data_IF_644403927233
#
_entry.id   IF_644403927233
#
_cell.length_a   1.000
_cell.length_b   1.000
_cell.length_c   1.000
_cell.angle_alpha   90.00
_cell.angle_beta   90.00
_cell.angle_gamma   90.00
#
_symmetry.space_group_name_H-M   'P 1'
#
loop_
_entity.id
_entity.type
_entity.pdbx_description
1 polymer ?
#
# COMPACT_ATOMS: atom_id res chain seq x y z
N UNK A 1 0.37 -46.49 48.50
CA UNK A 1 2.00 -47.49 47.95
C UNK A 1 2.93 -46.86 47.44
N UNK A 2 4.00 -46.13 48.43
CA UNK A 2 5.37 -45.75 48.01
C UNK A 2 6.05 -47.53 47.75
N UNK A 3 7.64 -47.41 47.31
CA UNK A 3 8.40 -46.57 46.75
C UNK A 3 9.39 -46.93 46.03
N UNK A 4 10.07 -45.72 45.92
CA UNK A 4 11.72 -46.08 45.58
C UNK A 4 12.72 -46.89 44.25
N UNK A 5 13.61 -46.55 43.98
CA UNK A 5 14.83 -45.61 44.24
C UNK A 5 15.74 -45.50 42.56
N UNK A 6 16.14 -44.45 42.35
CA UNK A 6 17.67 -44.16 42.52
C UNK A 6 18.95 -45.04 41.71
N UNK A 7 19.90 -44.45 41.03
CA UNK A 7 20.77 -44.27 41.30
C UNK A 7 21.87 -43.54 40.25
N UNK A 8 22.56 -42.58 40.28
CA UNK A 8 24.05 -42.01 39.85
C UNK A 8 24.93 -42.81 39.36
N UNK A 9 25.62 -42.77 38.60
CA UNK A 9 27.23 -42.82 38.52
C UNK A 9 27.46 -42.49 36.84
N UNK A 10 28.52 -40.77 37.04
CA UNK A 10 29.72 -40.84 36.79
C UNK A 10 30.74 -41.51 36.18
N UNK A 11 31.28 -41.51 35.46
CA UNK A 11 32.87 -41.99 34.57
C UNK A 11 32.98 -40.80 33.93
N UNK A 12 33.74 -39.72 33.68
CA UNK A 12 34.89 -38.84 33.45
C UNK A 12 36.11 -39.79 32.84
N UNK A 13 35.83 -39.91 31.59
CA UNK A 13 37.33 -39.80 31.43
C UNK A 13 37.89 -38.45 30.21
N UNK A 14 39.25 -37.79 30.90
CA UNK A 14 40.17 -37.38 30.46
C UNK A 14 41.36 -38.37 29.71
N UNK A 15 40.94 -38.05 28.37
CA UNK A 15 42.46 -38.62 27.15
C UNK A 15 42.54 -37.11 26.56
N UNK A 16 43.84 -36.51 27.22
CA UNK A 16 44.96 -35.88 26.85
C UNK A 16 45.24 -36.68 25.60
N UNK A 17 45.26 -35.96 24.37
CA UNK A 17 45.88 -36.11 22.97
C UNK A 17 46.73 -34.68 22.38
N UNK A 18 47.91 -34.69 22.30
CA UNK A 18 48.59 -33.93 22.05
C UNK A 18 48.91 -34.55 20.27
N UNK A 19 48.24 -33.96 19.36
CA UNK A 19 48.15 -33.87 17.80
C UNK A 19 48.35 -32.65 16.87
N UNK A 20 49.31 -31.99 16.70
CA UNK A 20 49.66 -31.32 15.62
C UNK A 20 48.73 -31.58 14.74
N UNK A 21 47.33 -31.18 14.10
CA UNK A 21 47.11 -30.90 13.01
C UNK A 21 47.52 -30.81 11.99
N UNK A 22 48.41 -31.06 10.94
CA UNK A 22 48.77 -30.43 9.78
C UNK A 22 47.79 -30.42 8.72
N UNK A 23 47.07 -28.86 8.61
CA UNK A 23 46.07 -28.40 7.90
C UNK A 23 46.58 -28.15 6.32
N UNK A 24 46.51 -29.48 5.24
CA UNK A 24 47.02 -30.03 3.92
C UNK A 24 46.55 -28.60 3.52
N UNK A 25 47.70 -27.78 3.05
CA UNK A 25 46.89 -26.15 1.78
C UNK A 25 46.30 -26.54 0.94
N UNK A 26 45.33 -27.79 0.40
CA UNK A 26 44.25 -28.18 -0.51
C UNK A 26 42.84 -27.38 -0.01
N UNK A 27 42.87 -27.47 1.92
CA UNK A 27 41.31 -27.60 2.08
C UNK A 27 41.09 -25.90 2.29
N UNK A 28 41.92 -25.23 2.22
CA UNK A 28 41.29 -23.23 2.23
C UNK A 28 41.10 -22.95 0.81
N UNK A 29 41.86 -23.52 -0.14
CA UNK A 29 41.16 -23.51 -1.61
C UNK A 29 39.62 -23.82 -1.35
N UNK A 30 39.36 -24.97 -1.05
CA UNK A 30 37.74 -25.20 -1.07
C UNK A 30 36.83 -24.39 -0.30
N UNK A 31 37.48 -24.48 0.95
CA UNK A 31 36.46 -23.26 2.12
C UNK A 31 36.32 -21.77 1.27
N UNK A 32 37.28 -21.28 0.52
CA UNK A 32 37.49 -19.76 -0.28
C UNK A 32 36.22 -20.23 -1.30
N UNK A 33 36.04 -21.18 -1.68
CA UNK A 33 35.29 -21.51 -2.87
C UNK A 33 34.12 -21.47 -2.49
N UNK A 34 33.98 -22.12 -1.47
CA UNK A 34 32.36 -21.87 -0.80
C UNK A 34 31.74 -20.85 -0.39
N UNK A 35 32.47 -20.45 0.14
CA UNK A 35 31.91 -18.61 0.27
C UNK A 35 31.91 -17.70 -0.52
N UNK A 36 32.04 -18.19 -1.83
CA UNK A 36 31.59 -17.38 -2.88
C UNK A 36 30.64 -17.43 -3.40
N UNK A 37 29.97 -18.78 -3.07
CA UNK A 37 28.82 -18.88 -3.88
C UNK A 37 27.19 -18.35 -2.11
N UNK A 38 27.82 -17.76 -1.43
CA UNK A 38 26.46 -17.30 -0.88
C UNK A 38 26.53 -15.43 -0.65
N UNK A 39 27.15 -14.80 -1.31
CA UNK A 39 27.16 -13.72 -2.05
C UNK A 39 26.02 -13.77 -3.17
N UNK A 40 25.32 -13.58 -3.45
CA UNK A 40 24.10 -13.82 -4.67
C UNK A 40 22.80 -13.32 -4.38
N UNK A 41 23.49 -11.65 -3.60
CA UNK A 41 22.23 -10.72 -3.55
C UNK A 41 22.27 -10.53 -4.57
N UNK A 42 21.02 -11.09 -5.36
CA UNK A 42 20.72 -10.50 -6.60
C UNK A 42 20.79 -8.72 -6.74
N UNK A 43 21.62 -7.83 -7.01
CA UNK A 43 21.77 -6.59 -7.18
C UNK A 43 19.80 -6.62 -8.19
N UNK A 44 19.10 -5.66 -7.11
CA UNK A 44 17.33 -5.57 -7.93
C UNK A 44 18.24 -4.36 -8.70
N UNK A 45 17.83 -4.35 -9.85
CA UNK A 45 17.85 -3.24 -11.29
C UNK A 45 17.24 -2.18 -10.16
N UNK A 46 18.22 -1.17 -10.69
CA UNK A 46 17.46 0.19 -10.06
C UNK A 46 17.56 1.02 -11.10
N UNK A 47 15.65 0.96 -11.19
CA UNK A 47 15.17 1.85 -12.45
C UNK A 47 15.25 3.06 -11.96
N UNK A 48 15.63 4.20 -10.72
CA UNK A 48 15.63 5.07 -10.07
C UNK A 48 17.17 5.36 -9.42
N UNK A 49 17.85 6.34 -9.73
CA UNK A 49 18.98 7.10 -9.27
C UNK A 49 18.30 6.98 -7.83
N UNK A 50 19.82 6.58 -7.14
CA UNK A 50 19.43 7.56 -5.48
C UNK A 50 19.70 9.29 -5.32
N UNK A 51 20.68 9.70 -6.53
CA UNK A 51 20.86 10.88 -6.39
C UNK A 51 19.90 11.68 -7.26
N UNK A 52 18.33 11.96 -7.41
CA UNK A 52 17.20 12.78 -7.61
C UNK A 52 17.11 13.89 -7.01
N UNK A 53 17.01 14.81 -7.65
CA UNK A 53 16.46 16.21 -7.22
C UNK A 53 15.13 16.10 -6.44
N UNK A 54 15.15 16.38 -5.30
CA UNK A 54 14.48 16.33 -3.85
C UNK A 54 12.97 17.36 -4.14
N UNK A 55 11.96 16.39 -3.77
CA UNK A 55 10.73 17.26 -4.11
C UNK A 55 9.99 17.81 -2.63
N UNK A 56 9.63 18.68 -2.45
CA UNK A 56 9.02 19.49 -1.06
C UNK A 56 7.19 19.12 -1.20
N UNK A 57 6.46 18.12 -0.93
CA UNK A 57 5.19 18.23 -0.65
C UNK A 57 4.78 18.98 -0.04
N UNK A 58 3.74 20.07 -0.15
CA UNK A 58 3.04 20.69 0.88
C UNK A 58 2.26 19.95 1.29
N UNK A 59 2.57 19.92 2.73
CA UNK A 59 1.22 19.36 3.74
C UNK A 59 0.15 20.47 4.48
N UNK A 60 -0.84 20.88 4.31
CA UNK A 60 -1.57 21.95 4.75
C UNK A 60 -2.44 21.00 6.19
N UNK A 61 -2.52 21.68 7.11
CA UNK A 61 -2.82 20.87 8.42
C UNK A 61 -4.68 21.67 8.68
N UNK A 62 -5.27 21.15 7.55
CA UNK A 62 -7.20 21.53 7.72
C UNK A 62 -7.59 20.86 8.88
N UNK A 63 -6.90 19.33 9.00
CA UNK A 63 -7.33 19.02 10.49
C UNK A 63 -7.56 19.76 11.60
N UNK A 64 -6.72 19.90 12.02
CA UNK A 64 -6.33 21.19 13.02
C UNK A 64 -7.01 22.17 12.97
N UNK A 65 -7.42 23.25 11.59
CA UNK A 65 -8.28 23.98 11.61
C UNK A 65 -9.62 23.67 12.10
N UNK A 66 -9.93 22.36 11.20
CA UNK A 66 -11.39 22.14 11.42
C UNK A 66 -11.96 21.47 12.85
N UNK A 67 -10.91 20.67 13.58
CA UNK A 67 -11.02 20.38 15.17
C UNK A 67 -10.59 21.76 16.12
N UNK A 68 -10.32 22.60 15.63
CA UNK A 68 -10.56 24.18 16.23
C UNK A 68 -11.90 25.17 16.15
N UNK A 69 -12.44 24.58 15.48
CA UNK A 69 -14.20 25.06 15.73
C UNK A 69 -14.92 24.90 17.07
N UNK A 70 -15.12 26.02 17.32
CA UNK A 70 -15.78 26.31 18.70
C UNK A 70 -17.36 25.75 18.35
N UNK A 71 -17.90 25.05 19.46
CA UNK A 71 -19.61 25.43 19.35
C UNK A 71 -20.53 26.61 19.71
N UNK A 72 -19.74 26.94 20.66
CA UNK A 72 -20.60 28.43 20.81
C UNK A 72 -20.32 29.31 19.65
N UNK A 73 -19.43 29.43 18.70
CA UNK A 73 -18.69 30.47 17.69
C UNK A 73 -18.83 29.40 16.18
N UNK A 74 -19.56 28.48 16.30
CA UNK A 74 -19.69 27.83 14.57
C UNK A 74 -19.82 28.58 13.56
N UNK A 75 -20.31 29.48 13.32
CA UNK A 75 -20.67 30.00 12.07
C UNK A 75 -19.66 31.04 11.72
N UNK A 76 -19.32 31.41 12.91
CA UNK A 76 -18.15 32.68 12.63
C UNK A 76 -16.64 32.00 12.55
N UNK A 77 -16.45 30.88 12.96
CA UNK A 77 -15.63 29.62 12.61
C UNK A 77 -15.29 29.07 11.50
N UNK A 78 -16.30 28.55 10.92
CA UNK A 78 -16.91 28.31 9.73
C UNK A 78 -16.50 29.44 8.50
N UNK A 79 -17.09 31.01 8.71
CA UNK A 79 -17.26 31.41 7.29
C UNK A 79 -15.42 31.47 7.87
N UNK A 80 -14.82 31.72 8.91
CA UNK A 80 -13.22 31.62 8.80
C UNK A 80 -12.26 30.95 7.86
N UNK A 81 -13.15 29.57 8.29
CA UNK A 81 -12.40 28.57 7.47
C UNK A 81 -12.46 28.45 6.04
N UNK A 82 -13.61 28.95 5.57
CA UNK A 82 -13.76 29.44 4.00
C UNK A 82 -13.23 30.66 3.67
N UNK A 83 -12.50 31.57 4.50
CA UNK A 83 -11.67 32.81 4.32
C UNK A 83 -9.89 32.14 4.50
N UNK A 84 -9.74 31.41 5.06
CA UNK A 84 -8.28 30.78 5.34
C UNK A 84 -7.85 29.36 4.50
N UNK A 85 -8.84 28.91 4.05
CA UNK A 85 -8.96 27.89 2.88
C UNK A 85 -10.13 27.87 1.89
N UNK A 86 -9.80 28.74 1.10
CA UNK A 86 -10.73 29.50 0.44
C UNK A 86 -10.84 28.02 -1.04
N UNK A 87 -9.84 27.24 -1.23
CA UNK A 87 -9.71 26.30 -2.60
C UNK A 87 -10.01 25.11 -2.16
N UNK A 88 -9.95 24.76 -0.90
CA UNK A 88 -10.10 23.36 -0.47
C UNK A 88 -11.77 23.28 0.27
N UNK A 89 -12.26 24.07 0.75
CA UNK A 89 -13.35 24.41 1.68
C UNK A 89 -14.31 23.88 0.79
N UNK A 90 -14.52 24.01 -0.74
CA UNK A 90 -15.90 23.82 -1.45
C UNK A 90 -15.78 22.54 -1.90
N UNK A 91 -14.36 21.93 -1.89
CA UNK A 91 -13.78 20.62 -2.27
C UNK A 91 -14.68 19.73 -0.69
N UNK A 92 -14.06 20.07 -0.01
CA UNK A 92 -14.47 19.39 1.66
C UNK A 92 -16.01 19.36 1.91
N UNK A 93 -16.63 20.38 1.64
CA UNK A 93 -18.13 20.47 1.73
C UNK A 93 -19.40 19.82 0.91
N UNK A 94 -18.68 20.09 -0.50
CA UNK A 94 -19.54 18.88 -1.81
C UNK A 94 -18.90 17.92 -1.45
N UNK A 95 -17.80 17.88 -2.07
CA UNK A 95 -17.31 16.45 -2.20
C UNK A 95 -17.05 15.05 -1.40
N UNK A 96 -16.41 16.04 -0.23
CA UNK A 96 -16.42 14.86 1.32
C UNK A 96 -17.46 14.71 1.84
N UNK A 97 -18.14 15.58 2.09
CA UNK A 97 -19.38 15.88 3.35
C UNK A 97 -20.53 15.48 2.52
N UNK A 98 -20.55 15.58 1.20
CA UNK A 98 -21.81 15.76 0.08
C UNK A 98 -23.09 16.37 0.87
N UNK A 99 -22.67 18.07 1.54
CA UNK A 99 -23.39 18.98 1.32
C UNK A 99 -23.57 19.99 0.78
N UNK A 100 -24.40 21.25 1.11
CA UNK A 100 -24.25 22.04 -0.18
C UNK A 100 -23.69 23.47 0.62
N UNK A 101 -22.96 23.99 -0.06
CA UNK A 101 -22.18 25.12 -0.12
C UNK A 101 -23.07 27.01 0.43
N UNK A 102 -24.40 26.75 0.16
CA UNK A 102 -25.29 27.42 -0.01
C UNK A 102 -25.99 27.22 1.26
N UNK A 103 -26.30 26.04 2.09
CA UNK A 103 -26.99 26.12 3.34
C UNK A 103 -25.78 26.00 4.53
N UNK A 104 -25.97 27.07 4.75
CA UNK A 104 -24.61 27.75 6.00
C UNK A 104 -25.54 26.99 7.55
N UNK A 105 -26.61 26.80 7.44
CA UNK A 105 -27.42 26.45 8.48
C UNK A 105 -27.30 25.17 8.70
N UNK A 106 -27.64 24.68 7.78
CA UNK A 106 -27.75 22.74 8.09
C UNK A 106 -25.79 22.82 8.00
N UNK A 107 -24.79 23.22 7.62
CA UNK A 107 -23.57 22.79 7.71
C UNK A 107 -22.97 23.22 8.84
N UNK A 108 -23.61 24.45 9.55
CA UNK A 108 -23.13 24.85 11.30
C UNK A 108 -24.19 23.83 12.26
N UNK A 109 -25.00 22.98 11.86
CA UNK A 109 -25.61 22.40 12.63
C UNK A 109 -24.70 20.87 12.57
N UNK A 110 -24.88 20.07 11.06
CA UNK A 110 -23.88 19.17 11.16
C UNK A 110 -22.04 19.09 12.07
N UNK A 111 -21.61 20.50 11.79
CA UNK A 111 -20.73 20.48 12.43
C UNK A 111 -20.57 20.43 13.79
N UNK A 112 -21.71 21.40 14.28
CA UNK A 112 -21.65 21.09 16.04
C UNK A 112 -21.82 19.87 16.36
N UNK A 113 -22.47 19.00 15.67
CA UNK A 113 -22.79 17.48 15.60
C UNK A 113 -21.49 16.88 15.67
N UNK A 114 -20.93 16.95 14.99
CA UNK A 114 -19.49 16.51 14.43
C UNK A 114 -18.37 16.53 15.58
N UNK A 115 -18.57 17.85 16.35
CA UNK A 115 -17.31 18.09 16.86
C UNK A 115 -17.84 17.56 18.20
N UNK A 116 -19.12 17.36 18.73
CA UNK A 116 -19.74 17.29 20.30
C UNK A 116 -20.23 15.78 20.54
N UNK A 117 -21.03 15.12 19.23
CA UNK A 117 -21.16 13.60 19.65
C UNK A 117 -20.08 13.00 20.04
N UNK A 118 -20.84 12.48 21.09
CA UNK A 118 -20.69 11.00 21.48
C UNK A 118 -21.02 9.70 21.70
N UNK A 119 -22.36 9.82 20.83
CA UNK A 119 -22.99 8.27 20.95
C UNK A 119 -22.74 7.58 19.63
N UNK A 120 -22.34 8.41 18.38
CA UNK A 120 -21.53 8.01 17.13
C UNK A 120 -20.32 7.59 17.15
N UNK A 121 -19.65 7.90 18.63
CA UNK A 121 -18.43 8.31 18.73
C UNK A 121 -17.29 9.31 17.97
N UNK A 122 -17.88 10.09 17.02
CA UNK A 122 -17.28 11.30 16.36
C UNK A 122 -15.99 12.11 17.33
N UNK A 123 -16.56 12.10 18.26
CA UNK A 123 -15.84 12.78 19.47
C UNK A 123 -14.25 12.03 19.93
N UNK A 124 -14.21 11.33 19.75
CA UNK A 124 -13.31 10.36 20.79
C UNK A 124 -12.72 10.05 19.12
N UNK A 125 -13.69 9.42 18.46
CA UNK A 125 -12.27 9.60 16.95
C UNK A 125 -11.54 10.79 16.55
N UNK A 126 -12.35 12.01 16.36
CA UNK A 126 -11.61 13.37 16.31
C UNK A 126 -10.42 13.41 16.95
N UNK A 127 -10.59 13.51 18.45
CA UNK A 127 -9.07 13.39 19.41
C UNK A 127 -8.28 12.30 18.93
N UNK A 128 -8.70 11.20 18.92
CA UNK A 128 -7.39 10.51 18.18
C UNK A 128 -6.54 10.12 17.32
N UNK A 129 -7.20 11.14 16.27
CA UNK A 129 -7.48 11.54 14.84
C UNK A 129 -6.37 12.73 15.10
N UNK A 130 -6.17 13.69 15.82
CA UNK A 130 -5.77 14.33 16.22
C UNK A 130 -4.23 14.25 16.69
N UNK A 131 -4.27 12.80 18.09
CA UNK A 131 -3.25 12.64 18.66
C UNK A 131 -2.38 11.96 17.78
N UNK A 132 -2.73 10.89 16.56
CA UNK A 132 -2.01 10.01 15.99
C UNK A 132 -1.90 10.66 14.50
N UNK A 133 -2.18 12.08 14.09
CA UNK A 133 -1.20 12.89 13.44
C UNK A 133 -0.81 13.79 13.97
N UNK A 134 -0.41 14.30 15.34
CA UNK A 134 0.35 15.08 15.49
C UNK A 134 1.56 15.82 15.28
N UNK A 135 1.94 14.55 15.21
CA UNK A 135 3.48 14.56 14.36
C UNK A 135 2.81 13.89 13.12
N UNK A 136 3.61 14.57 11.91
CA UNK A 136 3.42 14.28 10.37
C UNK A 136 4.95 13.86 9.87
N UNK A 137 6.16 14.21 10.75
CA UNK A 137 7.49 14.02 10.36
C UNK A 137 7.63 12.98 8.90
N UNK A 138 7.88 11.75 9.37
CA UNK A 138 7.61 10.54 9.00
C UNK A 138 6.43 10.54 7.53
N UNK A 139 5.16 11.09 8.05
CA UNK A 139 4.36 11.14 6.94
C UNK A 139 4.39 12.05 5.58
N UNK A 140 5.40 13.33 6.38
CA UNK A 140 6.34 14.27 5.23
C UNK A 140 7.42 13.44 4.49
N UNK A 141 8.11 12.95 5.58
CA UNK A 141 9.36 12.67 4.80
C UNK A 141 8.86 11.47 3.16
N UNK A 142 8.46 10.65 4.40
CA UNK A 142 7.74 9.49 2.75
C UNK A 142 7.28 10.13 1.82
N UNK A 143 5.96 10.79 1.70
CA UNK A 143 5.36 11.43 0.93
C UNK A 143 6.83 12.19 -0.24
N UNK A 144 7.84 13.57 0.58
CA UNK A 144 9.25 13.76 -0.11
C UNK A 144 9.82 12.62 -1.02
N UNK A 145 9.89 11.60 -0.41
CA UNK A 145 10.32 10.65 -1.06
C UNK A 145 9.45 10.00 -2.30
N UNK A 146 8.43 9.48 -2.33
CA UNK A 146 7.87 9.17 -2.96
C UNK A 146 7.64 10.13 -4.60
N UNK A 147 7.00 11.14 -4.13
CA UNK A 147 7.10 12.30 -4.66
C UNK A 147 8.38 12.89 -6.05
N UNK A 148 9.67 12.80 -4.82
CA UNK A 148 10.44 13.22 -5.37
C UNK A 148 11.01 11.64 -6.82
N UNK A 149 10.88 10.79 -6.43
CA UNK A 149 11.06 9.30 -7.45
C UNK A 149 10.24 9.58 -8.49
N UNK A 150 8.72 10.17 -8.36
CA UNK A 150 7.84 10.19 -9.92
C UNK A 150 7.94 11.03 -10.25
N UNK A 151 8.54 12.27 -9.64
CA UNK A 151 8.56 14.10 -10.43
C UNK A 151 10.01 13.48 -11.29
N UNK A 152 10.68 12.44 -10.61
CA UNK A 152 11.96 12.28 -11.71
C UNK A 152 11.61 11.24 -12.86
N UNK A 153 10.73 10.34 -12.89
CA UNK A 153 10.16 9.85 -13.65
C UNK A 153 8.97 10.49 -14.58
N UNK A 154 8.32 11.59 -14.13
CA UNK A 154 7.21 12.34 -15.03
C UNK A 154 7.59 13.66 -14.37
N UNK A 155 8.84 14.23 -15.14
CA UNK A 155 8.80 15.99 -14.57
C UNK A 155 7.64 17.11 -15.07
N UNK A 156 7.04 16.66 -15.78
CA UNK A 156 5.78 17.00 -16.23
C UNK A 156 4.69 17.36 -15.73
N UNK A 157 4.60 15.77 -14.33
CA UNK A 157 3.24 16.20 -13.31
C UNK A 157 3.57 17.30 -12.38
N UNK A 158 2.60 17.66 -11.83
CA UNK A 158 2.68 18.83 -10.72
C UNK A 158 2.44 17.79 -9.68
N UNK A 159 3.33 18.89 -8.82
CA UNK A 159 3.28 17.86 -7.15
C UNK A 159 1.71 18.58 -6.92
N UNK A 160 1.09 17.94 -6.11
CA UNK A 160 -0.19 18.03 -5.71
C UNK A 160 0.29 18.54 -4.06
N UNK A 161 -0.83 19.89 -3.56
CA UNK A 161 -0.92 20.10 -2.52
C UNK A 161 -1.79 18.71 -1.25
N UNK A 162 -1.48 18.71 -0.17
CA UNK A 162 -1.82 17.49 0.47
C UNK A 162 -2.06 18.01 1.83
N UNK A 163 -4.01 18.23 1.71
CA UNK A 163 -4.59 18.21 3.18
C UNK A 163 -4.94 17.12 3.51
N UNK A 164 -4.77 17.47 5.16
CA UNK A 164 -5.29 16.63 5.87
C UNK A 164 -6.53 16.90 6.78
N UNK A 165 -7.83 15.96 6.56
CA UNK A 165 -8.71 16.18 7.14
C UNK A 165 -9.41 15.42 8.08
N UNK A 166 -10.47 15.33 8.73
CA UNK A 166 -11.44 14.50 9.59
C UNK A 166 -12.33 14.47 8.45
N UNK A 167 -13.25 13.17 8.44
CA UNK A 167 -14.07 13.05 6.96
C UNK A 167 -15.44 12.26 7.55
N UNK A 168 -15.23 12.23 9.08
CA UNK A 168 -16.44 11.40 9.33
C UNK A 168 -16.67 10.34 8.55
N UNK A 169 -15.76 9.58 8.31
CA UNK A 169 -15.98 7.84 7.63
C UNK A 169 -16.14 8.22 6.57
N UNK A 170 -16.20 9.37 5.82
CA UNK A 170 -16.67 9.16 4.21
C UNK A 170 -15.66 8.68 2.92
N UNK A 171 -14.31 9.59 3.71
CA UNK A 171 -13.29 9.18 2.21
C UNK A 171 -12.09 9.03 3.09
N UNK A 172 -11.60 8.28 2.50
CA UNK A 172 -10.16 7.92 3.18
C UNK A 172 -9.11 8.80 2.02
N UNK A 173 -9.09 9.52 0.82
CA UNK A 173 -7.98 9.89 0.21
C UNK A 173 -8.70 10.42 -1.10
N UNK A 174 -8.53 11.34 -1.48
CA UNK A 174 -9.34 12.09 -2.73
C UNK A 174 -7.82 12.82 -3.23
N UNK A 175 -8.40 13.49 -4.71
CA UNK A 175 -7.79 14.25 -5.51
C UNK A 175 -8.39 15.02 -6.51
N UNK A 176 -8.40 16.13 -6.48
CA UNK A 176 -9.45 16.80 -7.73
C UNK A 176 -8.49 18.32 -7.94
N UNK A 177 -8.29 18.66 -8.87
CA UNK A 177 -7.37 19.70 -9.45
C UNK A 177 -6.42 20.22 -8.86
N UNK A 178 -5.58 19.20 -9.05
CA UNK A 178 -4.03 19.24 -8.38
C UNK A 178 -4.15 19.48 -6.84
N UNK A 179 -5.17 18.89 -6.15
CA UNK A 179 -5.32 19.04 -4.84
C UNK A 179 -5.74 17.54 -4.30
N UNK A 180 -4.72 16.87 -3.52
CA UNK A 180 -4.93 15.64 -2.82
C UNK A 180 -5.76 16.03 -1.63
N UNK A 181 -6.06 15.16 -0.78
CA UNK A 181 -6.68 14.99 0.95
C UNK A 181 -6.78 13.66 0.88
N UNK A 182 -6.21 13.85 2.50
CA UNK A 182 -6.26 12.58 3.61
C UNK A 182 -7.18 12.49 4.78
N UNK A 183 -8.54 11.80 4.82
CA UNK A 183 -9.21 11.61 6.26
C UNK A 183 -8.67 10.68 6.81
N UNK A 184 -7.70 11.25 7.48
CA UNK A 184 -7.22 11.15 9.00
C UNK A 184 -7.86 9.91 10.04
N UNK A 185 -9.17 10.16 9.96
CA UNK A 185 -9.71 9.24 10.41
C UNK A 185 -10.15 7.65 10.20
N UNK A 186 -9.78 8.04 8.77
CA UNK A 186 -9.54 6.92 7.95
C UNK A 186 -8.73 5.73 8.54
N UNK A 187 -7.25 6.37 9.31
CA UNK A 187 -6.22 5.66 9.37
C UNK A 187 -6.04 5.49 10.68
N UNK A 188 -7.00 5.43 11.62
CA UNK A 188 -6.75 5.03 13.23
C UNK A 188 -6.22 3.77 13.42
N UNK A 189 -5.85 2.35 12.46
CA UNK A 189 -5.35 1.36 12.77
C UNK A 189 -6.64 0.30 13.49
N UNK A 190 -6.21 -0.98 12.40
CA UNK A 190 -6.78 -1.68 11.96
C UNK A 190 -7.76 -2.35 12.96
N UNK A 191 -7.72 -2.09 13.94
CA UNK A 191 -8.10 -2.30 15.00
C UNK A 191 -9.46 -1.39 15.92
N UNK A 192 -9.09 -0.21 15.14
CA UNK A 192 -10.12 0.99 15.55
C UNK A 192 -11.46 0.21 15.56
N UNK A 193 -11.93 0.41 17.02
CA UNK A 193 -13.69 -0.24 16.89
C UNK A 193 -14.89 0.26 15.94
N UNK A 194 -14.64 1.42 16.06
CA UNK A 194 -15.86 2.16 15.00
C UNK A 194 -15.71 1.28 13.34
N UNK A 195 -14.53 1.24 13.56
CA UNK A 195 -14.60 0.87 11.77
C UNK A 195 -15.80 -0.84 11.78
N UNK A 196 -16.22 -1.33 13.07
CA UNK A 196 -16.80 -2.54 12.97
C UNK A 196 -18.31 -1.93 12.36
N UNK A 197 -18.46 -0.85 12.67
CA UNK A 197 -20.26 0.12 12.06
C UNK A 197 -20.20 0.41 10.64
N UNK A 198 -18.69 1.20 9.63
CA UNK A 198 -18.32 1.53 8.74
C UNK A 198 -17.88 0.80 7.76
N UNK A 199 -16.97 0.05 8.10
CA UNK A 199 -16.13 -0.28 7.10
C UNK A 199 -16.30 -2.03 7.15
N UNK A 200 -16.18 -3.11 5.96
CA UNK A 200 -15.85 -4.73 6.00
C UNK A 200 -14.91 -5.03 6.48
N UNK A 201 -14.78 -6.04 7.33
CA UNK A 201 -13.26 -6.47 8.04
C UNK A 201 -12.38 -6.51 7.12
N UNK A 202 -12.09 -6.93 5.89
CA UNK A 202 -10.94 -7.17 4.95
C UNK A 202 -10.60 -5.65 4.44
N UNK A 203 -11.55 -4.49 4.81
CA UNK A 203 -10.89 -3.38 4.33
C UNK A 203 -10.46 -2.83 5.51
N UNK A 204 -10.48 -3.33 6.37
CA UNK A 204 -9.67 -2.26 8.12
C UNK A 204 -8.11 -2.29 7.66
N UNK A 205 -7.34 -3.88 6.70
CA UNK A 205 -5.98 -3.52 7.43
C UNK A 205 -5.23 -3.03 6.96
N UNK A 206 -5.55 -1.84 5.59
CA UNK A 206 -4.74 -0.97 5.35
C UNK A 206 -5.22 0.62 5.57
N UNK A 207 -5.97 0.66 7.03
CA UNK A 207 -6.79 1.78 7.64
C UNK A 207 -5.78 1.82 8.45
N UNK A 208 -4.10 2.13 8.60
CA UNK A 208 -3.30 2.58 9.32
C UNK A 208 -2.76 3.54 8.80
N UNK A 209 -1.72 4.34 9.82
CA UNK A 209 -0.82 5.64 9.13
C UNK A 209 0.02 5.42 8.14
N UNK A 210 0.59 4.21 8.14
CA UNK A 210 1.47 3.80 7.40
C UNK A 210 1.06 3.60 6.12
N UNK A 211 -0.09 3.08 5.53
CA UNK A 211 -0.85 3.16 4.36
C UNK A 211 -1.18 4.37 3.58
N UNK A 212 -0.83 5.64 4.43
CA UNK A 212 -1.54 7.15 3.43
C UNK A 212 -0.59 7.11 2.54
N UNK A 213 0.67 7.21 2.43
CA UNK A 213 1.43 7.42 1.89
C UNK A 213 1.29 5.86 0.35
N UNK A 214 0.99 5.31 0.65
CA UNK A 214 0.51 4.52 -0.71
C UNK A 214 -0.36 4.76 -1.31
N UNK A 215 -1.46 5.07 -0.54
CA UNK A 215 -2.61 5.26 -0.97
C UNK A 215 -3.03 6.61 -1.75
N UNK A 216 -1.96 7.49 -1.71
CA UNK A 216 -2.02 9.03 -1.95
C UNK A 216 -1.35 8.27 -3.47
N UNK A 217 -0.02 8.14 -3.29
CA UNK A 217 1.07 7.79 -4.71
C UNK A 217 -0.12 6.97 -5.64
N UNK A 218 -1.08 5.85 -5.57
CA UNK A 218 -1.59 4.99 -5.99
C UNK A 218 -3.07 5.66 -6.94
N UNK A 219 -3.60 6.19 -6.04
CA UNK A 219 -4.28 7.61 -6.48
C UNK A 219 -3.94 8.25 -7.27
N UNK A 220 -3.07 9.03 -7.04
CA UNK A 220 -2.26 10.17 -8.09
C UNK A 220 -1.55 9.29 -9.21
N UNK A 221 -1.04 8.13 -9.59
CA UNK A 221 -0.86 7.33 -10.80
C UNK A 221 -2.23 6.79 -11.39
N UNK A 222 -3.28 6.13 -10.50
CA UNK A 222 -4.32 6.03 -11.48
C UNK A 222 -4.89 6.99 -12.42
N UNK A 223 -5.38 8.34 -11.73
CA UNK A 223 -5.61 9.78 -12.17
C UNK A 223 -4.82 9.91 -13.55
N UNK A 224 -3.55 9.69 -13.48
CA UNK A 224 -2.26 10.23 -14.14
C UNK A 224 -2.19 9.15 -15.61
N UNK A 225 -2.31 7.95 -15.16
CA UNK A 225 -2.43 6.86 -16.25
C UNK A 225 -3.82 6.14 -15.81
N UNK A 226 -4.68 6.47 -16.80
CA UNK A 226 -5.85 5.86 -16.58
C UNK A 226 -5.65 4.57 -17.03
N UNK A 227 -6.77 3.50 -17.18
CA UNK A 227 -7.07 2.32 -17.49
C UNK A 227 -7.61 2.58 -19.09
N UNK A 228 -6.35 2.03 -19.96
CA UNK A 228 -7.17 2.16 -21.60
C UNK A 228 -6.62 0.72 -22.16
N UNK A 229 -7.74 -0.10 -22.36
CA UNK A 229 -7.50 -1.28 -23.27
C UNK A 229 -8.38 -1.61 -24.54
N UNK A 230 -8.25 -2.12 -25.43
CA UNK A 230 -9.10 -2.68 -26.59
C UNK A 230 -10.22 -3.85 -25.83
N UNK A 231 -9.37 -4.95 -25.27
CA UNK A 231 -10.11 -6.02 -25.34
C UNK A 231 -11.29 -6.06 -24.01
N UNK A 232 -10.59 -5.27 -22.66
CA UNK A 232 -10.80 -5.48 -21.18
C UNK A 232 -11.22 -6.93 -20.70
N UNK A 233 -9.97 -7.45 -20.97
CA UNK A 233 -10.02 -9.29 -20.53
C UNK A 233 -9.50 -9.11 -19.13
N UNK A 234 -9.17 -10.22 -18.51
CA UNK A 234 -8.80 -10.41 -16.96
C UNK A 234 -7.00 -10.12 -17.34
N UNK A 235 -6.68 -10.33 -18.22
CA UNK A 235 -5.09 -10.64 -18.55
C UNK A 235 -4.54 -8.58 -18.76
N UNK A 236 -5.61 -8.16 -19.06
CA UNK A 236 -5.42 -6.37 -19.61
C UNK A 236 -5.41 -5.53 -18.26
N UNK A 237 -6.23 -6.35 -17.64
CA UNK A 237 -6.82 -5.55 -16.06
C UNK A 237 -5.69 -5.76 -15.06
N UNK A 238 -5.15 -7.11 -15.52
CA UNK A 238 -4.00 -7.57 -14.31
C UNK A 238 -2.83 -7.03 -14.96
N UNK A 239 -2.11 -7.27 -15.91
CA UNK A 239 -1.32 -6.56 -16.61
C UNK A 239 -1.61 -4.67 -15.98
N UNK A 240 -2.37 -3.86 -16.64
CA UNK A 240 -2.52 -2.90 -15.63
C UNK A 240 -1.97 -2.87 -14.90
N UNK A 241 -3.19 -3.07 -13.89
CA UNK A 241 -2.87 -2.82 -12.21
C UNK A 241 -1.55 -3.51 -11.82
N UNK A 242 -0.86 -4.74 -12.78
CA UNK A 242 0.13 -5.14 -12.02
C UNK A 242 1.47 -3.78 -12.46
N UNK A 243 1.18 -3.33 -13.54
CA UNK A 243 2.17 -2.27 -13.79
C UNK A 243 2.20 -0.81 -13.05
N UNK A 244 0.87 -0.64 -12.17
CA UNK A 244 0.64 0.40 -11.27
C UNK A 244 1.23 0.18 -9.88
N UNK A 245 1.27 -1.04 -9.62
CA UNK A 245 1.75 -1.99 -8.54
C UNK A 245 3.83 -1.80 -8.67
N UNK A 246 3.79 -2.18 -9.99
CA UNK A 246 5.42 -2.12 -10.08
C UNK A 246 6.01 -0.37 -9.49
N UNK A 247 4.98 0.00 -10.67
CA UNK A 247 5.28 1.32 -10.60
C UNK A 247 5.35 2.24 -9.01
N UNK A 248 4.24 2.13 -7.97
CA UNK A 248 4.28 2.09 -6.71
C UNK A 248 5.40 1.35 -5.96
N UNK A 249 5.70 0.46 -6.25
CA UNK A 249 7.10 -0.46 -5.34
C UNK A 249 8.51 0.33 -5.92
N UNK A 250 8.49 0.70 -6.71
CA UNK A 250 9.90 1.72 -7.27
C UNK A 250 9.75 3.26 -6.27
N UNK A 251 8.71 4.08 -6.52
CA UNK A 251 8.22 4.89 -5.61
C UNK A 251 8.47 4.94 -3.76
N UNK A 252 8.29 3.45 -3.36
CA UNK A 252 8.21 3.21 -2.09
C UNK A 252 9.37 2.34 -1.65
N UNK A 253 10.79 2.28 -1.66
CA UNK A 253 12.03 1.69 -1.93
C UNK A 253 11.74 0.59 -0.85
N UNK A 254 11.37 1.34 0.30
CA UNK A 254 11.70 0.97 1.63
C UNK A 254 10.91 0.01 2.45
N UNK A 255 9.51 0.52 1.65
CA UNK A 255 8.05 -0.39 1.95
C UNK A 255 8.23 -1.84 1.51
N UNK A 256 8.14 -2.99 2.33
CA UNK A 256 7.90 -4.52 1.81
C UNK A 256 6.74 -4.45 1.11
N UNK A 257 6.45 -5.41 0.06
CA UNK A 257 6.00 -5.66 -1.15
C UNK A 257 4.53 -6.10 -1.01
N UNK A 258 4.20 -6.65 0.49
CA UNK A 258 2.90 -6.59 1.13
C UNK A 258 2.43 -5.60 1.57
N UNK A 259 3.16 -4.38 1.78
CA UNK A 259 2.65 -3.32 2.54
C UNK A 259 2.29 -2.38 0.82
N UNK A 260 2.88 -2.39 0.06
CA UNK A 260 3.04 -1.71 -1.63
C UNK A 260 1.30 -2.50 -1.91
N UNK A 261 1.27 -3.71 -1.83
CA UNK A 261 -0.16 -4.17 -2.29
C UNK A 261 -0.77 -4.03 -1.11
N UNK A 262 -0.84 -3.62 -0.11
CA UNK A 262 -2.15 -3.85 1.05
C UNK A 262 -2.12 -5.26 1.38
N UNK A 263 -1.40 -6.24 1.49
CA UNK A 263 -1.67 -6.95 2.10
C UNK A 263 -0.97 -7.35 3.51
N UNK A 264 -1.61 -8.25 4.59
CA UNK A 264 -0.77 -8.50 5.30
C UNK A 264 0.63 -9.81 5.01
N UNK A 265 1.69 -10.20 6.14
CA UNK A 265 2.30 -10.49 5.63
C UNK A 265 2.11 -12.22 5.23
N UNK A 266 1.08 -12.85 6.14
CA UNK A 266 0.27 -13.94 6.06
C UNK A 266 -0.40 -14.16 4.92
N UNK A 267 -1.30 -13.30 3.87
CA UNK A 267 -2.07 -13.42 2.83
C UNK A 267 -0.40 -12.99 1.43
N UNK A 268 0.70 -12.38 1.68
CA UNK A 268 1.67 -12.50 1.03
C UNK A 268 2.44 -13.53 0.87
N UNK A 269 2.93 -14.21 2.18
CA UNK A 269 3.71 -15.52 2.25
C UNK A 269 2.29 -17.03 1.67
N UNK A 270 1.01 -16.53 1.64
CA UNK A 270 0.31 -17.59 1.01
C UNK A 270 0.10 -17.63 -0.33
N UNK A 271 0.39 -16.10 -0.69
CA UNK A 271 0.41 -16.42 -2.50
C UNK A 271 1.48 -16.60 -2.89
N UNK A 272 2.64 -16.48 -2.05
CA UNK A 272 3.79 -17.04 -2.05
C UNK A 272 4.00 -18.65 -2.73
N UNK A 273 3.66 -19.50 -1.01
CA UNK A 273 3.26 -20.37 -1.34
C UNK A 273 2.31 -21.44 -2.13
N UNK A 274 1.13 -21.05 -2.83
CA UNK A 274 0.45 -21.08 -3.82
C UNK A 274 0.45 -20.31 -5.45
N UNK A 275 1.70 -19.82 -5.19
CA UNK A 275 1.38 -18.96 -6.53
C UNK A 275 1.71 -20.10 -8.08
N UNK A 276 2.30 -21.01 -7.78
CA UNK A 276 2.06 -22.34 -8.96
C UNK A 276 0.59 -23.03 -9.32
N UNK A 277 -0.06 -22.98 -7.72
CA UNK A 277 -1.78 -23.36 -8.13
C UNK A 277 -2.61 -22.25 -8.47
N UNK A 278 -2.36 -21.04 -7.92
CA UNK A 278 -3.08 -20.22 -8.50
C UNK A 278 -3.08 -19.83 -10.23
N UNK A 279 -1.88 -19.90 -10.53
CA UNK A 279 -1.54 -19.63 -11.86
C UNK A 279 -2.06 -21.15 -12.95
N UNK A 280 -1.87 -22.29 -12.20
CA UNK A 280 -2.15 -23.26 -13.15
C UNK A 280 -4.05 -23.50 -12.79
N UNK A 281 -4.91 -22.65 -11.82
CA UNK A 281 -6.23 -22.77 -11.52
C UNK A 281 -6.79 -21.60 -12.99
N UNK A 282 -5.93 -20.15 -12.96
CA UNK A 282 -6.28 -19.36 -13.77
C UNK A 282 -6.37 -20.02 -15.08
N UNK A 283 -5.35 -20.64 -15.54
CA UNK A 283 -4.66 -21.37 -16.60
C UNK A 283 -5.65 -22.23 -17.35
N UNK A 284 -6.53 -23.11 -16.30
CA UNK A 284 -7.08 -24.38 -16.74
C UNK A 284 -8.33 -24.13 -16.86
N UNK A 285 -8.63 -22.76 -16.04
CA UNK A 285 -10.48 -22.24 -16.69
C UNK A 285 -10.30 -21.49 -17.36
N UNK A 286 -9.40 -20.76 -18.22
CA UNK A 286 -8.88 -20.25 -19.34
C UNK A 286 -9.67 -18.28 -18.95
N UNK A 287 -9.36 -18.08 -17.62
CA UNK A 287 -9.93 -17.15 -16.99
C UNK A 287 -9.30 -15.98 -17.55
N UNK A 288 -8.13 -15.85 -18.21
CA UNK A 288 -7.24 -14.65 -19.11
C UNK A 288 -8.00 -13.92 -20.06
N UNK A 289 -8.53 -14.83 -20.38
CA UNK A 289 -9.16 -14.43 -21.94
C UNK A 289 -10.83 -13.96 -21.94
N UNK A 290 -11.30 -14.06 -20.52
CA UNK A 290 -12.53 -13.53 -19.56
C UNK A 290 -12.81 -12.46 -19.79
N UNK A 291 -14.55 -11.67 -20.43
CA UNK A 291 -14.38 -10.19 -20.03
C UNK A 291 -15.86 -9.96 -19.35
N UNK A 292 -16.27 -11.42 -18.56
CA UNK A 292 -17.68 -11.27 -17.84
C UNK A 292 -17.46 -10.32 -16.47
N UNK A 293 -17.70 -9.43 -16.08
CA UNK A 293 -17.78 -8.09 -15.33
C UNK A 293 -17.82 -9.19 -13.87
N UNK A 294 -18.48 -10.33 -13.50
CA UNK A 294 -18.41 -11.28 -12.49
C UNK A 294 -17.11 -11.53 -12.04
N UNK A 295 -16.07 -12.36 -13.06
CA UNK A 295 -15.01 -12.76 -13.32
C UNK A 295 -13.87 -11.96 -12.91
N UNK A 296 -14.41 -10.78 -13.59
CA UNK A 296 -13.18 -9.73 -13.22
C UNK A 296 -13.12 -9.52 -11.99
N UNK A 297 -14.54 -8.77 -11.48
CA UNK A 297 -14.51 -8.42 -10.12
C UNK A 297 -14.32 -9.50 -9.00
N UNK A 298 -14.29 -10.79 -9.67
CA UNK A 298 -13.72 -12.00 -8.44
C UNK A 298 -12.40 -11.72 -8.55
N UNK A 299 -12.00 -11.38 -9.12
CA UNK A 299 -10.03 -11.57 -9.54
C UNK A 299 -9.37 -9.68 -9.02
N UNK A 300 -10.26 -8.82 -9.07
CA UNK A 300 -9.55 -7.31 -8.97
C UNK A 300 -10.06 -6.56 -8.10
N UNK A 301 -11.12 -6.88 -7.50
CA UNK A 301 -12.35 -6.03 -6.63
C UNK A 301 -11.54 -6.51 -5.21
N UNK A 302 -11.99 -5.57 -4.61
CA UNK A 302 -11.37 -5.77 -2.72
C UNK A 302 -12.58 -6.26 -2.10
N UNK A 303 -12.36 -7.79 -1.36
CA UNK A 303 -12.93 -8.92 -1.24
C UNK A 303 -12.49 -9.59 0.19
N UNK A 304 -13.15 -10.29 0.84
CA UNK A 304 -12.48 -11.18 1.92
C UNK A 304 -11.88 -12.00 1.25
N UNK A 305 -12.04 -12.66 0.05
CA UNK A 305 -11.03 -13.50 -0.40
C UNK A 305 -11.11 -13.60 -2.09
N UNK A 306 -10.45 -14.30 -3.09
CA UNK A 306 -10.86 -14.35 -4.20
C UNK A 306 -11.63 -16.22 -4.71
N UNK A 307 -12.71 -15.57 -5.07
CA UNK A 307 -13.42 -16.83 -5.11
C UNK A 307 -13.09 -17.81 -5.94
N UNK A 308 -12.88 -17.04 -7.37
CA UNK A 308 -12.27 -18.08 -8.17
C UNK A 308 -11.00 -19.06 -7.99
N UNK A 309 -10.74 -18.36 -6.97
CA UNK A 309 -9.07 -19.49 -6.31
C UNK A 309 -9.83 -20.24 -5.00
N UNK A 310 -9.95 -19.62 -4.21
CA UNK A 310 -10.22 -20.12 -2.88
C UNK A 310 -10.66 -19.98 -2.01
N UNK A 311 -11.62 -20.22 -0.58
CA UNK A 311 -12.02 -19.15 0.28
C UNK A 311 -10.61 -18.54 1.03
N UNK A 312 -9.28 -19.32 1.52
CA UNK A 312 -8.35 -19.06 2.28
C UNK A 312 -7.40 -18.05 1.29
N UNK A 313 -7.87 -17.54 0.03
CA UNK A 313 -6.46 -16.82 -0.09
C UNK A 313 -7.38 -15.20 -0.28
N UNK A 314 -6.06 -14.10 -0.17
CA UNK A 314 -6.61 -12.88 0.07
C UNK A 314 -7.30 -12.45 -1.42
N UNK A 315 -8.35 -11.34 -1.25
CA UNK A 315 -8.93 -10.50 -2.27
C UNK A 315 -7.86 -10.01 -3.22
N UNK A 316 -8.17 -9.72 -4.15
CA UNK A 316 -7.32 -9.06 -5.75
C UNK A 316 -6.04 -9.95 -5.77
N UNK A 317 -5.94 -11.40 -5.98
CA UNK A 317 -5.29 -12.22 -6.66
C UNK A 317 -5.02 -11.31 -8.05
N UNK A 318 -5.57 -10.84 -8.74
CA UNK A 318 -5.49 -10.88 -10.33
C UNK A 318 -4.57 -9.19 -9.84
N UNK A 319 -4.32 -9.01 -9.15
CA UNK A 319 -3.72 -7.72 -8.74
C UNK A 319 -2.13 -8.35 -8.59
N UNK A 320 -2.21 -9.00 -7.83
CA UNK A 320 -1.05 -9.61 -7.17
C UNK A 320 -0.13 -10.18 -8.05
N UNK A 321 -1.18 -11.13 -9.24
CA UNK A 321 -0.51 -12.23 -10.17
C UNK A 321 -0.25 -11.18 -11.05
N UNK A 322 -0.92 -9.85 -11.86
CA UNK A 322 -0.54 -9.06 -12.36
C UNK A 322 0.82 -8.30 -12.30
N UNK A 323 1.06 -8.13 -10.67
CA UNK A 323 2.17 -7.45 -10.66
C UNK A 323 3.76 -8.47 -10.55
N UNK A 324 2.96 -10.13 -10.28
CA UNK A 324 4.47 -10.60 -10.41
C UNK A 324 5.11 -11.09 -11.90
N UNK A 325 3.73 -11.27 -12.93
CA UNK A 325 4.12 -11.32 -14.64
C UNK A 325 5.07 -9.95 -15.02
N UNK A 326 4.77 -9.27 -14.59
CA UNK A 326 4.84 -7.39 -14.83
C UNK A 326 6.71 -7.60 -14.12
N UNK A 327 6.76 -7.51 -12.76
CA UNK A 327 7.91 -8.05 -12.24
C UNK A 327 8.80 -9.05 -12.99
N UNK A 328 8.68 -10.27 -13.30
CA UNK A 328 9.20 -10.89 -14.28
C UNK A 328 9.11 -10.58 -15.41
N UNK A 329 8.36 -9.54 -16.58
CA UNK A 329 9.12 -9.30 -17.22
C UNK A 329 9.97 -8.30 -17.63
N UNK A 330 9.96 -7.20 -16.60
CA UNK A 330 10.95 -6.35 -15.92
C UNK A 330 12.42 -6.84 -15.55
N UNK A 331 12.78 -7.81 -15.27
CA UNK A 331 13.97 -8.99 -14.48
C UNK A 331 14.38 -9.57 -15.90
N UNK A 332 13.34 -9.94 -16.75
CA UNK A 332 13.67 -10.58 -18.28
C UNK A 332 13.94 -9.79 -19.22
N UNK A 333 13.85 -8.29 -19.09
CA UNK A 333 13.65 -7.13 -20.21
C UNK A 333 14.70 -6.13 -20.00
N UNK A 334 16.06 -5.92 -19.56
CA UNK A 334 16.74 -5.15 -18.36
C UNK A 334 16.66 -3.71 -19.44
N UNK A 335 16.37 -3.51 -20.10
CA UNK A 335 16.88 -2.58 -21.22
C UNK A 335 15.76 -1.72 -21.18
N UNK A 336 14.58 -2.01 -20.79
CA UNK A 336 13.25 -1.55 -20.41
C UNK A 336 12.93 -0.53 -19.38
N UNK A 337 12.96 0.80 -19.58
CA UNK A 337 12.80 1.47 -18.46
C UNK A 337 10.59 1.69 -18.20
N UNK A 338 10.76 2.36 -17.02
CA UNK A 338 9.84 2.41 -16.28
C UNK A 338 8.88 3.17 -17.35
N UNK A 339 9.27 3.74 -17.90
CA UNK A 339 8.05 5.22 -18.68
C UNK A 339 7.74 4.18 -20.11
N UNK A 340 8.90 3.16 -20.82
CA UNK A 340 8.65 1.94 -21.44
C UNK A 340 7.45 1.24 -21.59
N UNK A 341 7.48 0.97 -20.11
CA UNK A 341 6.77 -0.61 -19.61
C UNK A 341 5.79 0.39 -19.22
N UNK A 342 5.06 1.34 -18.79
CA UNK A 342 4.36 2.28 -18.44
C UNK A 342 3.37 2.46 -20.02
N UNK A 343 3.49 2.48 -20.93
CA UNK A 343 3.40 2.94 -22.28
C UNK A 343 3.12 1.92 -23.21
N UNK A 344 3.86 0.37 -22.66
CA UNK A 344 3.48 -0.92 -23.43
C UNK A 344 1.70 -1.48 -23.18
N UNK A 345 1.20 -1.02 -24.61
CA UNK A 345 -0.31 -1.63 -24.05
C UNK A 345 -0.83 -3.00 -24.53
N UNK A 346 -0.05 -3.69 -25.04
CA UNK A 346 0.30 -5.11 -25.34
C UNK A 346 0.22 -6.07 -24.26
N UNK A 347 -0.35 -6.54 -23.48
CA UNK A 347 -0.93 -7.32 -22.44
C UNK A 347 -0.47 -8.99 -22.54
N UNK A 348 -0.52 -9.05 -24.00
CA UNK A 348 -0.21 -10.82 -24.36
C UNK A 348 1.33 -10.43 -24.53
N UNK A 349 2.06 -9.61 -25.31
CA UNK A 349 3.35 -9.42 -25.42
C UNK A 349 3.88 -8.96 -23.77
N UNK A 350 3.63 -8.62 -22.92
CA UNK A 350 3.74 -8.42 -21.40
C UNK A 350 4.26 -9.69 -21.09
N UNK A 351 2.85 -10.82 -21.06
CA UNK A 351 2.71 -12.21 -20.70
C UNK A 351 3.81 -13.15 -21.33
N UNK A 352 3.71 -13.00 -22.81
CA UNK A 352 5.25 -13.68 -23.54
C UNK A 352 6.46 -13.32 -23.26
N UNK A 353 6.71 -12.56 -23.03
CA UNK A 353 8.30 -12.00 -22.65
C UNK A 353 8.41 -11.70 -21.61
N UNK A 354 7.65 -11.56 -20.33
CA UNK A 354 7.60 -12.19 -18.93
C UNK A 354 8.39 -13.45 -18.66
N UNK A 355 8.29 -14.53 -19.43
CA UNK A 355 8.26 -16.35 -19.15
C UNK A 355 7.90 -16.21 -18.02
N UNK A 356 6.77 -16.02 -17.33
CA UNK A 356 6.01 -16.16 -15.80
C UNK A 356 6.06 -17.80 -16.43
N UNK A 357 6.34 -18.30 -15.21
CA UNK A 357 5.84 -19.95 -15.09
C UNK A 357 6.33 -20.28 -13.64
N UNK A 358 5.59 -19.76 -12.56
CA UNK A 358 5.90 -20.22 -11.51
C UNK A 358 5.68 -21.72 -10.88
#
# INVERSE_FOLDING_TARGET
MRPRRSLENSFAYSLKFNGKIMIKRNNILCIAMLAGILCGCGNKHQYIPKDIEAVEVEIVRFDNAQLAVRPDSVKQDIVQLYADYEEFMPIFVEGILHLSVEDTAYLCEMYSNFLSDTIMGFAQTNALAQSMFSNIDELQESLNIGFSRLHYLYPEWEIPKVYLFVSGFNSSVMYYENIMGVGVDMYLGSDYPYYNQVVYNYQKQTMRKECVVGDLLSMYIAYNIPYNSKYNRLLEQMIFRGKQMFLLAQLLPDEPEWEVIGYSKEQWDWCEMYERGIWHRIMEKRDLFKTESMVLNSYMNNGPFTAEISQDSPGRLGLWVGWRIVDSYMRNNKDITIHELMNEFDAQKILEQSFYKP
#
